data_IF_469947599692
#
_entry.id   IF_469947599692
#
_cell.length_a   1.000
_cell.length_b   1.000
_cell.length_c   1.000
_cell.angle_alpha   90.00
_cell.angle_beta   90.00
_cell.angle_gamma   90.00
#
_symmetry.space_group_name_H-M   'P 1'
#
loop_
_entity.id
_entity.type
_entity.pdbx_description
1 polymer ?
#
# COMPACT_ATOMS: atom_id res chain seq x y z
N UNK A 1 -11.87 1.39 -6.41
CA UNK A 1 -12.42 2.12 -5.24
C UNK A 1 -13.71 1.69 -4.99
N UNK A 2 -14.64 0.70 -4.39
CA UNK A 2 -15.58 0.47 -3.78
C UNK A 2 -16.39 1.34 -2.76
N UNK A 3 -17.60 1.74 -2.64
CA UNK A 3 -17.90 2.23 -1.87
C UNK A 3 -19.51 1.68 -1.68
N UNK A 4 -20.31 0.98 -0.09
CA UNK A 4 -21.39 0.97 0.24
C UNK A 4 -22.01 2.00 0.79
N UNK A 5 -23.18 2.07 0.60
CA UNK A 5 -24.01 3.13 1.74
C UNK A 5 -24.73 2.09 2.99
N UNK A 6 -24.85 2.16 3.95
CA UNK A 6 -25.58 1.21 5.33
C UNK A 6 -26.27 2.15 5.94
N UNK A 7 -27.40 2.28 6.37
CA UNK A 7 -28.30 2.88 7.51
C UNK A 7 -27.69 2.51 8.87
N UNK A 8 -27.56 3.41 9.84
CA UNK A 8 -27.34 3.71 10.89
C UNK A 8 -27.61 2.31 11.86
N UNK A 9 -29.33 2.03 11.57
CA UNK A 9 -29.56 1.34 12.39
C UNK A 9 -29.67 -0.47 11.58
N UNK A 10 -28.12 -0.97 10.58
CA UNK A 10 -28.36 -1.51 10.06
C UNK A 10 -28.34 -3.07 11.36
N UNK A 11 -29.00 -4.31 10.51
CA UNK A 11 -28.60 -5.51 11.30
C UNK A 11 -27.09 -5.41 11.58
N UNK A 12 -26.47 -6.03 12.29
CA UNK A 12 -24.85 -6.26 12.40
C UNK A 12 -24.65 -7.77 12.13
N UNK A 13 -25.28 -8.37 11.73
CA UNK A 13 -25.42 -9.37 10.85
C UNK A 13 -25.14 -9.30 9.13
N UNK A 14 -25.74 -8.26 8.98
CA UNK A 14 -25.46 -7.73 7.26
C UNK A 14 -24.61 -6.41 7.56
N UNK A 15 -24.06 -6.11 8.32
CA UNK A 15 -23.16 -5.38 8.49
C UNK A 15 -21.82 -5.70 8.57
N UNK A 16 -21.59 -6.71 9.01
CA UNK A 16 -20.35 -7.97 9.45
C UNK A 16 -20.13 -8.77 7.55
N UNK A 17 -21.07 -9.16 6.90
CA UNK A 17 -21.47 -9.67 5.70
C UNK A 17 -20.81 -8.84 4.76
N UNK A 18 -20.79 -7.45 4.78
CA UNK A 18 -20.64 -6.34 3.56
C UNK A 18 -19.63 -5.91 3.79
N UNK A 19 -19.15 -5.74 5.25
CA UNK A 19 -17.52 -5.76 5.55
C UNK A 19 -16.71 -7.24 4.90
N UNK A 20 -16.77 -8.66 5.42
CA UNK A 20 -16.47 -9.44 5.02
C UNK A 20 -15.99 -9.28 3.32
N UNK A 21 -17.40 -9.43 2.92
CA UNK A 21 -17.38 -9.64 0.99
C UNK A 21 -16.39 -8.50 0.91
N UNK A 22 -16.67 -7.05 0.90
CA UNK A 22 -15.71 -5.90 0.54
C UNK A 22 -14.58 -6.36 0.83
N UNK A 23 -13.60 -6.58 1.60
CA UNK A 23 -12.64 -7.31 2.14
C UNK A 23 -11.92 -8.17 1.37
N UNK A 24 -12.88 -9.33 1.08
CA UNK A 24 -12.67 -10.60 0.35
C UNK A 24 -12.56 -10.24 -1.34
N UNK A 25 -13.37 -9.58 -1.45
CA UNK A 25 -13.17 -8.83 -2.83
C UNK A 25 -12.11 -7.96 -3.20
N UNK A 26 -11.41 -7.23 -2.41
CA UNK A 26 -10.09 -5.78 -2.37
C UNK A 26 -8.74 -7.58 -2.06
N UNK A 27 -8.75 -8.26 -0.91
CA UNK A 27 -7.80 -9.02 -1.19
C UNK A 27 -7.45 -9.71 -2.10
N UNK A 28 -8.62 -10.74 -2.66
CA UNK A 28 -8.44 -11.43 -3.92
C UNK A 28 -7.74 -10.47 -5.13
N UNK A 29 -7.46 -9.11 -4.90
CA UNK A 29 -7.10 -8.14 -6.16
C UNK A 29 -6.43 -8.72 -7.25
N UNK A 30 -7.50 -8.93 -8.67
CA UNK A 30 -7.21 -9.13 -10.01
C UNK A 30 -8.16 -8.28 -10.56
N UNK A 31 -8.20 -8.15 -11.92
CA UNK A 31 -8.85 -7.93 -13.19
C UNK A 31 -10.57 -8.59 -12.89
N UNK A 32 -10.88 -9.50 -12.28
CA UNK A 32 -11.82 -10.32 -12.10
C UNK A 32 -12.60 -9.51 -10.48
N UNK A 33 -12.15 -8.30 -10.31
CA UNK A 33 -12.77 -7.63 -8.95
C UNK A 33 -14.25 -7.14 -9.14
N UNK A 34 -14.84 -6.99 -10.97
CA UNK A 34 -15.72 -6.74 -10.99
C UNK A 34 -16.48 -7.41 -11.60
N UNK A 35 -16.11 -9.22 -11.96
CA UNK A 35 -16.71 -10.23 -12.38
C UNK A 35 -17.96 -10.74 -11.66
N UNK A 36 -17.18 -11.11 -9.95
CA UNK A 36 -18.03 -11.62 -9.56
C UNK A 36 -18.42 -10.92 -8.39
N UNK A 37 -19.83 -10.19 -8.43
CA UNK A 37 -20.22 -9.63 -7.07
C UNK A 37 -20.98 -10.79 -6.68
N UNK A 38 -20.72 -10.63 -5.22
CA UNK A 38 -21.10 -12.13 -4.62
C UNK A 38 -21.85 -12.33 -4.55
N UNK A 39 -22.97 -13.60 -5.00
CA UNK A 39 -24.19 -13.87 -4.78
C UNK A 39 -24.73 -13.33 -2.84
N UNK A 40 -25.77 -12.64 -2.96
CA UNK A 40 -26.21 -12.46 -1.60
C UNK A 40 -26.42 -13.40 -1.13
N UNK A 41 -26.22 -13.63 0.30
CA UNK A 41 -27.04 -15.05 0.88
C UNK A 41 -28.72 -14.81 1.28
N UNK A 42 -29.51 -15.78 1.07
CA UNK A 42 -31.06 -15.52 1.03
C UNK A 42 -31.49 -14.76 2.44
N UNK A 43 -31.05 -15.04 3.88
CA UNK A 43 -30.86 -14.07 4.66
C UNK A 43 -30.67 -12.68 4.94
N UNK A 44 -29.33 -12.31 4.20
CA UNK A 44 -28.93 -10.49 4.26
C UNK A 44 -30.22 -10.26 2.73
N UNK A 45 -30.61 -10.60 1.88
CA UNK A 45 -31.46 -10.55 0.88
C UNK A 45 -32.50 -10.01 1.22
N UNK A 46 -33.48 -11.57 2.33
CA UNK A 46 -34.53 -10.44 2.99
C UNK A 46 -34.82 -9.59 4.03
N UNK A 47 -33.47 -9.65 4.68
CA UNK A 47 -33.04 -8.32 5.71
C UNK A 47 -32.68 -7.08 4.79
N UNK A 48 -32.35 -6.85 3.32
CA UNK A 48 -32.07 -5.76 2.32
C UNK A 48 -33.13 -5.84 1.29
N UNK A 49 -34.04 -6.29 0.69
CA UNK A 49 -34.46 -6.27 -0.13
C UNK A 49 -35.84 -4.83 0.10
N UNK A 50 -36.26 -5.09 0.71
CA UNK A 50 -37.03 -3.32 1.31
C UNK A 50 -36.69 -2.20 1.13
N UNK A 51 -35.60 -2.06 1.28
CA UNK A 51 -34.34 -0.95 1.49
C UNK A 51 -33.21 -0.81 0.75
N UNK A 52 -33.23 -1.90 -0.42
CA UNK A 52 -31.65 -1.84 -1.36
C UNK A 52 -32.03 -0.91 -2.79
N UNK A 53 -32.76 -0.55 -2.98
CA UNK A 53 -33.33 0.26 -3.90
C UNK A 53 -33.76 1.90 -3.87
N UNK A 54 -33.95 2.12 -2.31
CA UNK A 54 -34.12 3.19 -1.97
C UNK A 54 -32.76 4.56 -1.89
N UNK A 55 -33.37 5.10 -2.08
CA UNK A 55 -32.17 6.69 -2.10
C UNK A 55 -32.02 6.77 -0.81
N UNK A 56 -30.55 6.81 -0.55
CA UNK A 56 -29.90 7.17 0.61
C UNK A 56 -30.05 8.40 1.08
N UNK A 57 -29.88 9.32 -0.02
CA UNK A 57 -29.84 10.95 -0.10
C UNK A 57 -28.56 11.31 0.27
N UNK A 58 -27.16 10.31 0.07
CA UNK A 58 -25.88 10.62 0.56
C UNK A 58 -25.12 10.31 -1.09
N UNK A 59 -24.41 11.83 -1.41
CA UNK A 59 -23.84 11.79 -2.88
C UNK A 59 -22.40 11.75 -2.44
N UNK A 60 -21.90 11.37 -3.59
CA UNK A 60 -20.30 11.07 -3.92
C UNK A 60 -20.02 12.12 -5.16
N UNK A 61 -19.54 13.23 -4.68
CA UNK A 61 -18.75 13.83 -5.89
C UNK A 61 -17.09 13.42 -5.72
N UNK A 62 -16.34 13.65 -6.75
CA UNK A 62 -15.19 12.99 -7.62
C UNK A 62 -15.08 14.56 -8.24
N UNK A 63 -13.82 15.39 -7.59
CA UNK A 63 -13.36 16.00 -8.45
C UNK A 63 -11.57 16.35 -8.29
N UNK A 64 -11.04 16.67 -9.37
CA UNK A 64 -9.49 17.39 -9.44
C UNK A 64 -9.20 18.58 -9.16
N UNK A 65 -8.57 18.93 -8.21
CA UNK A 65 -8.56 20.06 -7.45
C UNK A 65 -8.03 21.23 -9.06
N UNK A 66 -9.06 22.26 -8.66
CA UNK A 66 -9.12 23.41 -9.77
C UNK A 66 -10.01 22.95 -11.04
N UNK A 67 -10.60 21.90 -10.76
CA UNK A 67 -11.59 21.38 -12.49
C UNK A 67 -12.67 21.15 -11.27
N UNK A 68 -14.33 21.26 -12.73
CA UNK A 68 -15.26 21.15 -12.19
C UNK A 68 -15.26 19.49 -11.83
N UNK A 69 -16.60 19.38 -11.27
CA UNK A 69 -16.65 17.56 -10.59
C UNK A 69 -16.81 17.08 -11.71
N UNK A 70 -15.92 15.59 -11.67
CA UNK A 70 -15.97 14.74 -12.53
C UNK A 70 -17.47 13.92 -12.21
N UNK A 71 -17.71 13.56 -11.45
CA UNK A 71 -18.71 12.83 -11.20
C UNK A 71 -19.55 12.83 -9.73
N UNK A 72 -20.77 13.34 -10.25
CA UNK A 72 -21.22 13.18 -8.67
C UNK A 72 -23.03 11.90 -8.99
N UNK A 73 -23.12 11.35 -8.11
CA UNK A 73 -23.59 10.05 -8.39
C UNK A 73 -23.97 9.51 -6.94
N UNK A 74 -25.44 9.07 -6.82
CA UNK A 74 -25.96 9.15 -5.39
C UNK A 74 -26.20 7.74 -5.38
N UNK A 75 -26.02 7.49 -4.28
CA UNK A 75 -25.72 6.10 -3.36
C UNK A 75 -27.67 5.87 -3.59
N UNK A 76 -27.37 4.19 -3.09
CA UNK A 76 -28.41 3.54 -2.82
C UNK A 76 -27.79 2.58 -1.44
N UNK A 77 -29.22 2.08 -1.29
CA UNK A 77 -28.69 0.99 0.43
C UNK A 77 -28.38 0.35 -0.26
N UNK A 78 -26.87 -0.35 0.88
CA UNK A 78 -26.63 -1.77 0.18
C UNK A 78 -26.17 -2.08 -1.34
N UNK A 79 -26.50 -0.91 -2.02
CA UNK A 79 -26.05 -0.90 -3.80
C UNK A 79 -24.49 -0.42 -3.59
N UNK A 80 -23.42 -1.32 -4.34
CA UNK A 80 -22.12 -0.93 -4.22
C UNK A 80 -22.14 0.29 -5.61
N UNK A 81 -21.38 0.91 -5.25
CA UNK A 81 -20.81 2.29 -6.27
C UNK A 81 -19.08 1.60 -6.14
N UNK A 82 -18.72 1.59 -7.58
CA UNK A 82 -17.51 1.16 -7.93
C UNK A 82 -17.06 2.37 -8.46
N UNK A 83 -15.93 2.96 -8.33
CA UNK A 83 -14.89 3.76 -9.15
C UNK A 83 -13.77 3.37 -9.38
N UNK A 84 -13.32 2.62 -10.99
CA UNK A 84 -12.67 2.59 -11.72
C UNK A 84 -11.75 3.60 -12.32
N UNK A 85 -10.38 3.25 -13.06
CA UNK A 85 -9.82 4.07 -13.98
C UNK A 85 -9.04 5.45 -12.98
N UNK A 86 -9.45 5.61 -11.87
CA UNK A 86 -8.99 7.35 -11.24
C UNK A 86 -7.82 7.47 -11.97
N UNK A 87 -7.09 7.31 -12.01
CA UNK A 87 -5.30 8.00 -12.67
C UNK A 87 -5.57 7.82 -13.75
N UNK A 88 -6.52 7.12 -14.77
CA UNK A 88 -6.41 7.47 -15.99
C UNK A 88 -7.38 8.01 -16.69
N UNK A 89 -8.23 8.13 -15.82
CA UNK A 89 -9.15 9.44 -15.99
C UNK A 89 -8.18 11.03 -15.75
N UNK A 90 -7.61 10.92 -15.44
CA UNK A 90 -6.68 12.26 -15.49
C UNK A 90 -5.97 12.61 -16.87
N UNK A 91 -5.55 11.55 -17.37
CA UNK A 91 -4.74 11.31 -18.71
C UNK A 91 -5.50 11.52 -20.09
N UNK A 92 -6.73 11.60 -20.12
CA UNK A 92 -7.43 11.43 -21.29
C UNK A 92 -7.58 13.17 -21.38
N UNK A 93 -7.57 14.04 -20.62
CA UNK A 93 -8.30 15.70 -20.42
C UNK A 93 -7.16 16.37 -20.24
N UNK A 94 -5.77 16.47 -20.35
CA UNK A 94 -4.47 17.33 -20.39
C UNK A 94 -3.91 16.83 -21.82
N UNK A 95 -4.02 17.63 -22.35
CA UNK A 95 -2.16 17.82 -22.88
C UNK A 95 -1.17 18.61 -22.11
N UNK A 96 -0.35 17.95 -21.90
CA UNK A 96 1.43 18.57 -21.22
C UNK A 96 1.39 17.67 -20.42
N UNK A 97 3.02 18.08 -20.29
CA UNK A 97 3.92 17.45 -18.76
C UNK A 97 3.50 17.77 -17.68
N UNK A 98 2.27 18.70 -17.25
CA UNK A 98 1.94 18.84 -15.93
C UNK A 98 0.94 18.23 -15.51
N UNK A 99 1.25 17.04 -15.23
CA UNK A 99 0.38 16.23 -14.13
C UNK A 99 0.74 16.86 -12.90
N UNK A 100 -0.26 17.66 -12.36
CA UNK A 100 -0.35 17.62 -10.92
C UNK A 100 0.04 17.14 -9.99
N UNK A 101 0.85 17.28 -9.45
CA UNK A 101 0.93 16.34 -7.78
C UNK A 101 -0.31 15.93 -6.65
N UNK A 102 -1.41 16.92 -7.60
CA UNK A 102 -2.91 16.77 -6.26
C UNK A 102 -3.18 15.71 -6.60
N UNK A 103 -3.76 15.17 -5.57
CA UNK A 103 -4.47 13.79 -5.63
C UNK A 103 -5.86 14.51 -6.41
N UNK A 104 -6.72 12.98 -6.45
CA UNK A 104 -8.26 13.44 -6.63
C UNK A 104 -8.72 13.80 -4.93
N UNK A 105 -10.03 14.91 -4.84
CA UNK A 105 -10.30 14.66 -3.72
C UNK A 105 -12.18 13.94 -4.11
N UNK A 106 -12.63 13.09 -2.75
CA UNK A 106 -13.40 12.41 -2.84
C UNK A 106 -13.99 13.16 -1.69
N UNK A 107 -15.33 13.31 -2.14
CA UNK A 107 -16.55 14.51 -1.36
C UNK A 107 -17.47 13.74 -0.96
N UNK A 108 -18.01 13.41 0.03
CA UNK A 108 -19.27 12.69 0.22
C UNK A 108 -20.22 13.77 0.87
N UNK A 109 -21.58 14.70 0.42
CA UNK A 109 -22.54 15.15 0.70
C UNK A 109 -24.09 14.34 1.28
N UNK A 110 -24.36 14.18 2.45
CA UNK A 110 -25.38 14.21 2.88
C UNK A 110 -26.60 15.06 2.57
N UNK A 111 -27.44 14.86 2.18
CA UNK A 111 -28.50 16.03 1.85
C UNK A 111 -29.58 15.18 2.64
N UNK A 112 -30.24 13.90 3.13
CA UNK A 112 -30.55 13.47 4.18
C UNK A 112 -30.12 13.61 5.44
N UNK A 113 -31.44 13.94 6.50
CA UNK A 113 -30.89 14.21 8.35
C UNK A 113 -30.66 13.04 8.98
N UNK A 114 -30.88 11.63 8.40
CA UNK A 114 -30.43 10.43 8.27
C UNK A 114 -29.18 10.11 8.68
N UNK A 115 -28.80 9.97 9.89
CA UNK A 115 -26.66 9.26 9.61
C UNK A 115 -26.84 8.21 9.08
N UNK A 116 -25.64 8.00 8.40
CA UNK A 116 -25.31 7.18 7.09
C UNK A 116 -23.85 5.87 7.45
N UNK A 117 -23.71 5.23 7.41
CA UNK A 117 -22.51 4.39 7.48
C UNK A 117 -22.01 4.19 6.21
N UNK A 118 -20.76 4.68 5.51
CA UNK A 118 -20.11 4.57 4.64
C UNK A 118 -18.97 3.32 5.10
N UNK A 119 -19.04 1.88 4.14
CA UNK A 119 -17.81 1.46 4.07
C UNK A 119 -17.20 1.64 2.70
N UNK A 120 -15.71 1.90 2.97
CA UNK A 120 -15.01 2.21 1.67
C UNK A 120 -14.10 1.12 1.76
N UNK A 121 -13.80 0.46 0.67
CA UNK A 121 -11.97 -0.27 0.04
C UNK A 121 -11.43 0.42 -0.64
N UNK A 122 -10.32 0.00 -1.24
CA UNK A 122 -9.67 0.62 -2.12
C UNK A 122 -8.29 -0.16 -2.91
N UNK A 123 -8.81 -1.15 -4.06
CA UNK A 123 -7.92 -1.51 -4.54
C UNK A 123 -7.01 -0.78 -5.32
N UNK A 124 -5.98 -1.34 -4.86
CA UNK A 124 -4.63 -1.36 -6.03
C UNK A 124 -4.44 -2.29 -6.86
N UNK A 125 -5.05 -2.19 -8.22
CA UNK A 125 -4.56 -2.62 -9.41
C UNK A 125 -3.56 -2.65 -9.64
N UNK A 126 -2.32 -3.25 -9.99
CA UNK A 126 -0.82 -2.81 -10.63
C UNK A 126 -1.50 -3.47 -12.03
N UNK A 127 -1.37 -2.31 -13.08
CA UNK A 127 -1.63 -2.23 -14.70
C UNK A 127 -0.40 -2.81 -15.00
N UNK A 128 -0.23 -4.43 -15.00
CA UNK A 128 0.84 -5.34 -15.09
C UNK A 128 -0.33 -6.21 -16.08
N UNK A 129 -1.71 -6.14 -15.92
CA UNK A 129 -2.47 -7.09 -16.49
C UNK A 129 -2.81 -6.06 -17.90
N UNK A 130 -4.16 -5.07 -17.45
CA UNK A 130 -4.31 -4.46 -18.49
C UNK A 130 -3.84 -3.66 -19.99
N UNK A 131 -2.18 -3.27 -19.78
CA UNK A 131 -1.68 -2.97 -20.54
C UNK A 131 -1.39 -4.15 -21.81
N UNK A 132 -1.75 -5.71 -21.16
CA UNK A 132 -1.07 -6.85 -22.20
C UNK A 132 -2.08 -6.43 -23.32
N UNK A 133 -3.44 -6.07 -22.42
CA UNK A 133 -4.77 -6.67 -24.07
C UNK A 133 -4.42 -5.63 -24.84
N UNK A 134 -4.67 -4.09 -24.33
CA UNK A 134 -4.89 -2.51 -25.39
C UNK A 134 -2.85 -2.64 -26.20
N UNK A 135 -2.17 -2.98 -25.37
CA UNK A 135 -0.38 -3.58 -25.94
C UNK A 135 -1.07 -4.45 -27.19
N UNK A 136 -1.24 -5.71 -26.92
CA UNK A 136 -1.81 -6.76 -28.00
C UNK A 136 -2.14 -5.84 -28.78
N UNK A 137 -3.51 -5.23 -28.86
CA UNK A 137 -4.32 -4.73 -29.71
C UNK A 137 -3.41 -3.71 -30.85
N UNK A 138 -2.74 -2.90 -29.90
CA UNK A 138 -1.52 -2.13 -30.36
C UNK A 138 -0.67 -2.35 -31.19
N UNK A 139 0.15 -3.62 -30.44
CA UNK A 139 1.14 -4.40 -31.11
C UNK A 139 0.48 -5.18 -32.26
N UNK A 140 -0.78 -5.38 -32.68
CA UNK A 140 -1.21 -6.38 -34.18
C UNK A 140 -1.21 -5.27 -34.82
N UNK A 141 -1.50 -4.01 -34.68
CA UNK A 141 -1.76 -2.82 -35.98
C UNK A 141 -0.09 -2.39 -36.26
N UNK A 142 0.85 -2.28 -35.10
CA UNK A 142 1.98 -1.76 -35.59
C UNK A 142 2.81 -3.02 -35.99
N UNK A 143 2.46 -4.40 -35.42
CA UNK A 143 3.07 -5.71 -35.84
C UNK A 143 2.95 -5.74 -37.78
N UNK A 144 1.81 -5.37 -38.01
CA UNK A 144 1.34 -5.81 -39.42
C UNK A 144 2.48 -4.31 -40.69
N UNK A 145 2.69 -3.54 -40.07
CA UNK A 145 3.36 -2.41 -40.71
C UNK A 145 5.01 -2.93 -40.90
N UNK A 146 5.79 -3.09 -40.04
CA UNK A 146 7.61 -3.25 -39.96
C UNK A 146 8.09 -4.61 -39.51
N UNK A 147 8.83 -5.26 -40.38
CA UNK A 147 9.58 -6.45 -39.75
C UNK A 147 10.37 -6.32 -38.34
N UNK A 148 9.63 -6.42 -37.51
CA UNK A 148 10.39 -6.37 -35.93
C UNK A 148 10.46 -7.88 -34.92
N UNK A 149 10.20 -8.95 -35.49
CA UNK A 149 10.18 -9.97 -34.92
C UNK A 149 11.58 -10.55 -34.69
N UNK A 150 12.88 -10.30 -35.11
CA UNK A 150 14.02 -10.68 -34.02
C UNK A 150 14.71 -9.84 -33.11
N UNK A 151 14.14 -8.21 -33.24
CA UNK A 151 14.37 -7.51 -32.09
C UNK A 151 13.56 -7.68 -31.13
N UNK A 152 12.14 -8.07 -31.17
CA UNK A 152 11.79 -8.12 -29.81
C UNK A 152 11.92 -9.45 -28.88
N UNK A 153 12.23 -10.57 -30.34
CA UNK A 153 13.23 -11.80 -29.06
C UNK A 153 13.57 -11.69 -28.29
N UNK A 154 14.71 -10.82 -28.51
CA UNK A 154 16.02 -10.30 -28.05
C UNK A 154 16.12 -9.25 -26.97
N UNK A 155 14.80 -8.42 -27.02
CA UNK A 155 14.17 -8.19 -25.65
C UNK A 155 13.92 -8.46 -24.52
N UNK A 156 12.84 -9.07 -25.27
CA UNK A 156 12.03 -10.28 -23.71
C UNK A 156 13.14 -11.22 -23.57
N UNK A 157 14.06 -11.99 -23.89
CA UNK A 157 15.12 -12.53 -23.82
C UNK A 157 15.52 -11.56 -22.45
N UNK A 158 16.79 -10.44 -22.48
CA UNK A 158 17.17 -9.17 -21.67
C UNK A 158 15.76 -9.17 -20.69
N UNK A 159 14.50 -8.77 -20.63
CA UNK A 159 13.77 -8.04 -19.78
C UNK A 159 13.78 -9.56 -18.81
N UNK A 160 13.71 -10.72 -19.36
CA UNK A 160 13.59 -12.20 -18.70
C UNK A 160 14.47 -12.02 -17.72
N UNK A 161 15.79 -12.17 -18.17
CA UNK A 161 17.21 -12.07 -17.51
C UNK A 161 17.39 -11.01 -16.34
N UNK A 162 16.97 -9.45 -16.64
CA UNK A 162 16.97 -8.86 -16.06
C UNK A 162 15.76 -8.76 -14.40
N UNK A 163 14.74 -9.73 -15.00
CA UNK A 163 13.67 -9.96 -14.27
C UNK A 163 13.97 -10.88 -12.98
N UNK A 164 14.95 -12.06 -13.54
CA UNK A 164 15.73 -12.95 -12.66
C UNK A 164 16.74 -12.64 -11.75
N UNK A 165 16.97 -11.63 -11.84
CA UNK A 165 18.09 -10.48 -11.37
C UNK A 165 17.74 -9.77 -10.16
N UNK A 166 16.46 -9.18 -10.61
CA UNK A 166 16.07 -8.38 -9.37
C UNK A 166 15.07 -9.28 -8.66
N UNK A 167 14.81 -10.56 -9.27
CA UNK A 167 14.29 -11.47 -7.99
C UNK A 167 15.52 -11.69 -6.83
N UNK A 168 16.61 -12.19 -7.30
CA UNK A 168 17.63 -12.38 -6.67
C UNK A 168 18.24 -10.98 -5.71
N UNK A 169 18.17 -10.09 -6.28
CA UNK A 169 18.06 -9.05 -5.54
C UNK A 169 17.09 -8.81 -4.37
N UNK A 170 16.19 -8.56 -4.64
CA UNK A 170 15.32 -9.07 -3.59
C UNK A 170 15.57 -10.21 -2.53
N UNK A 171 15.40 -11.47 -2.98
CA UNK A 171 16.50 -12.71 -1.62
C UNK A 171 17.43 -11.99 -1.22
N UNK A 172 18.48 -11.64 -1.58
CA UNK A 172 19.72 -10.87 -0.93
C UNK A 172 19.49 -9.61 -0.10
N UNK A 173 18.38 -8.88 -0.17
CA UNK A 173 17.96 -7.98 0.38
C UNK A 173 17.48 -8.19 1.36
N UNK A 174 17.07 -9.43 1.52
CA UNK A 174 15.98 -9.74 2.97
C UNK A 174 16.99 -10.72 3.78
N UNK A 175 17.90 -10.78 3.03
CA UNK A 175 19.31 -11.65 4.03
C UNK A 175 20.31 -10.64 4.38
N UNK A 176 20.30 -9.60 3.49
CA UNK A 176 21.18 -8.76 4.22
C UNK A 176 20.60 -7.67 5.77
N UNK A 177 19.58 -7.89 5.48
CA UNK A 177 18.46 -6.98 6.61
C UNK A 177 18.63 -8.21 7.80
N UNK A 178 18.57 -9.43 7.80
CA UNK A 178 19.14 -9.91 8.66
C UNK A 178 20.53 -10.11 9.09
N UNK A 179 21.47 -10.19 8.86
CA UNK A 179 22.86 -9.83 8.63
C UNK A 179 23.35 -8.71 9.50
N UNK A 180 22.26 -7.43 9.24
CA UNK A 180 22.46 -6.07 9.76
C UNK A 180 22.39 -6.11 10.79
N UNK A 181 21.22 -6.37 11.36
CA UNK A 181 21.07 -6.71 12.83
C UNK A 181 21.44 -7.83 13.46
N UNK A 182 22.33 -8.92 13.13
CA UNK A 182 23.01 -9.14 13.92
C UNK A 182 24.28 -8.49 14.24
N UNK A 183 25.04 -7.30 13.36
CA UNK A 183 26.27 -6.77 13.11
C UNK A 183 26.15 -5.57 14.00
N UNK A 184 24.86 -5.13 13.70
CA UNK A 184 24.06 -3.84 15.55
C UNK A 184 24.27 -4.50 16.60
N UNK A 185 24.06 -5.95 17.04
CA UNK A 185 23.62 -6.55 17.98
C UNK A 185 25.27 -6.79 18.66
N UNK A 186 25.89 -7.49 17.59
CA UNK A 186 27.35 -7.81 17.88
C UNK A 186 28.07 -6.69 18.88
N UNK A 187 28.24 -5.37 17.95
CA UNK A 187 28.96 -3.77 17.75
C UNK A 187 28.47 -3.60 19.00
N UNK A 188 27.26 -3.53 19.72
CA UNK A 188 26.76 -3.20 20.67
C UNK A 188 27.84 -3.58 22.26
N UNK A 189 27.71 -5.13 21.85
CA UNK A 189 28.34 -5.75 23.10
C UNK A 189 29.52 -5.99 23.18
N UNK A 190 30.50 -5.92 22.08
CA UNK A 190 32.29 -5.48 21.78
C UNK A 190 32.05 -4.19 22.47
N UNK A 191 31.23 -2.76 21.95
CA UNK A 191 31.71 -1.35 22.92
C UNK A 191 31.33 -1.92 23.88
N UNK A 192 30.80 -2.22 24.93
CA UNK A 192 30.36 -2.52 26.22
C UNK A 192 31.69 -2.99 26.81
N UNK A 193 32.41 -4.34 26.20
CA UNK A 193 33.24 -4.63 26.61
C UNK A 193 35.06 -3.81 26.49
N UNK A 194 34.66 -3.15 25.42
CA UNK A 194 36.21 -1.94 25.21
C UNK A 194 35.91 -0.56 26.51
N UNK A 195 35.13 -0.45 26.87
CA UNK A 195 34.55 0.77 28.02
C UNK A 195 35.24 0.22 29.13
N UNK A 196 34.10 -1.15 29.78
CA UNK A 196 34.86 -1.60 30.67
C UNK A 196 36.20 -2.16 30.91
N UNK A 197 37.01 -2.46 29.82
CA UNK A 197 38.70 -2.77 29.64
C UNK A 197 39.31 -1.41 30.18
N UNK A 198 39.09 -0.17 29.46
CA UNK A 198 39.66 1.41 29.32
C UNK A 198 39.47 1.56 31.08
N UNK A 199 37.76 1.36 31.76
CA UNK A 199 37.86 1.97 32.96
C UNK A 199 38.52 0.74 33.64
N UNK A 200 38.78 -0.39 33.85
CA UNK A 200 39.92 -1.01 34.56
C UNK A 200 41.19 -0.86 34.11
N UNK A 201 41.99 -0.34 32.88
CA UNK A 201 43.29 0.61 33.14
C UNK A 201 43.33 1.45 34.15
N UNK A 202 42.26 2.33 33.99
CA UNK A 202 42.39 3.58 34.88
C UNK A 202 41.87 3.39 36.29
N UNK A 203 42.11 2.07 36.56
CA UNK A 203 41.41 2.15 38.03
C UNK A 203 43.46 1.35 38.28
N UNK A 204 43.29 0.40 37.91
CA UNK A 204 44.97 -0.12 37.80
C UNK A 204 46.15 0.88 38.25
N UNK A 205 45.70 1.82 36.85
CA UNK A 205 46.87 2.91 36.78
C UNK A 205 47.08 3.89 38.52
N UNK A 206 45.26 4.51 38.80
CA UNK A 206 45.06 5.01 39.92
C UNK A 206 45.61 3.55 41.02
N UNK A 207 45.88 3.27 41.08
CA UNK A 207 46.13 2.31 42.39
C UNK A 207 47.48 1.66 42.56
N UNK A 208 48.44 1.83 41.21
CA UNK A 208 49.38 1.76 41.22
C UNK A 208 50.08 3.31 41.48
N UNK A 209 49.36 4.24 41.16
CA UNK A 209 50.30 6.25 41.61
C UNK A 209 49.96 6.00 43.16
N UNK A 210 48.70 5.56 43.90
CA UNK A 210 48.91 5.89 45.17
C UNK A 210 49.40 4.91 45.93
N UNK A 211 49.88 3.07 45.60
CA UNK A 211 50.83 2.79 46.45
C UNK A 211 52.18 3.37 46.27
N UNK A 212 52.77 3.63 45.07
CA UNK A 212 53.73 4.45 44.97
C UNK A 212 54.22 5.49 46.12
N UNK A 213 53.04 6.40 46.20
CA UNK A 213 52.74 7.55 46.94
C UNK A 213 52.80 7.06 48.58
N UNK A 214 52.32 6.05 48.64
CA UNK A 214 52.46 5.76 50.34
C UNK A 214 53.47 4.57 50.35
N UNK A 215 54.12 4.00 49.49
CA UNK A 215 55.37 3.53 49.79
C UNK A 215 56.48 4.41 49.79
N UNK A 216 56.62 5.65 49.38
CA UNK A 216 57.41 6.62 49.11
C UNK A 216 57.35 7.62 50.86
N UNK A 217 56.04 7.59 50.92
CA UNK A 217 55.61 8.61 52.44
C UNK A 217 56.27 7.34 53.39
N UNK A 218 55.78 6.33 53.49
CA UNK A 218 56.21 5.28 54.74
C UNK A 218 57.83 4.59 54.78
N UNK A 219 58.49 4.98 53.94
CA UNK A 219 59.82 4.86 53.99
C UNK A 219 60.90 6.12 53.98
N UNK A 220 60.15 7.31 54.26
CA UNK A 220 60.71 8.97 54.34
C UNK A 220 61.41 9.16 53.23
N UNK A 221 61.73 8.52 51.77
CA UNK A 221 62.54 9.11 50.90
C UNK A 221 62.13 9.85 50.13
N UNK A 222 61.21 11.40 50.61
CA UNK A 222 60.61 12.45 50.42
C UNK A 222 60.82 13.35 51.05
#
# INVERSE_FOLDING_TARGET
MVFVALPEHAEDTVEDWYVTQLNEMTRKGGENFMKDLPETPVDIKRATEGTMNQKSGLYLKLQKPRRPVLRHEMFRWYVPIIQKNLVQSSKRSGHGWDQPLGGYSICFENSSDNEVRILMDVVLVSDKGEDADLRNKKKKKLLSKEHLTPLEKNFQESITAAHQILHEMHYLENRERRMKHTADSINGRIRYFSYISVAVLLGVTWMQVTYLRSYFKKKKLL
#
